data_IF_707975729543
#
_entry.id   IF_707975729543
#
_cell.length_a   1.000
_cell.length_b   1.000
_cell.length_c   1.000
_cell.angle_alpha   90.00
_cell.angle_beta   90.00
_cell.angle_gamma   90.00
#
_symmetry.space_group_name_H-M   'P 1'
#
loop_
_entity.id
_entity.type
_entity.pdbx_description
1 polymer ?
#
# COMPACT_ATOMS: atom_id res chain seq x y z
N UNK A 1 -7.42 -17.20 -18.40
CA UNK A 1 -7.91 -16.48 -16.53
C UNK A 1 -6.89 -17.58 -16.12
N UNK A 2 -6.31 -16.74 -14.88
CA UNK A 2 -5.60 -17.68 -14.15
C UNK A 2 -5.93 -18.24 -12.89
N UNK A 3 -6.94 -17.36 -12.53
CA UNK A 3 -7.82 -17.85 -11.56
C UNK A 3 -9.23 -17.07 -11.88
N UNK A 4 -10.46 -17.96 -11.21
CA UNK A 4 -11.53 -17.55 -11.22
C UNK A 4 -11.91 -16.18 -9.73
N UNK A 5 -11.26 -16.45 -8.76
CA UNK A 5 -10.84 -15.85 -7.52
C UNK A 5 -10.38 -15.77 -7.11
N UNK A 6 -9.53 -14.04 -6.45
CA UNK A 6 -8.09 -14.31 -5.84
C UNK A 6 -8.50 -13.95 -4.29
N UNK A 7 -7.89 -14.27 -3.53
CA UNK A 7 -7.55 -13.68 -1.79
C UNK A 7 -6.93 -13.45 -1.66
N UNK A 8 -6.51 -12.15 -1.12
CA UNK A 8 -5.35 -11.53 -0.52
C UNK A 8 -5.32 -10.60 0.75
N UNK A 9 -4.03 -10.29 1.35
CA UNK A 9 -4.15 -9.06 2.49
C UNK A 9 -4.67 -7.78 1.74
N UNK A 10 -4.76 -6.77 2.38
CA UNK A 10 -4.81 -5.83 1.72
C UNK A 10 -3.17 -5.07 1.92
N UNK A 11 -2.97 -4.49 1.49
CA UNK A 11 -1.80 -4.07 1.07
C UNK A 11 -1.25 -2.83 0.42
N UNK A 12 -0.91 -1.59 1.13
CA UNK A 12 -0.12 -0.35 0.74
C UNK A 12 -1.24 0.55 0.45
N UNK A 13 -2.95 -0.08 0.62
CA UNK A 13 -4.02 1.30 0.25
C UNK A 13 -4.09 2.78 1.12
N UNK A 14 -3.04 2.91 2.07
CA UNK A 14 -2.87 4.19 2.78
C UNK A 14 -1.96 5.11 1.96
N UNK A 15 -1.43 5.55 0.88
CA UNK A 15 -0.84 6.08 -0.42
C UNK A 15 -1.32 5.64 -1.47
N UNK A 16 -2.51 5.43 -1.68
CA UNK A 16 -2.94 4.69 -3.24
C UNK A 16 -2.68 5.49 -4.15
N UNK A 17 -1.89 6.51 -4.37
CA UNK A 17 -1.20 7.37 -5.69
C UNK A 17 0.39 6.32 -5.71
N UNK A 18 0.94 6.00 -5.13
CA UNK A 18 2.10 5.32 -5.15
C UNK A 18 1.46 4.14 -5.76
N UNK A 19 1.12 3.27 -5.24
CA UNK A 19 0.34 2.14 -5.81
C UNK A 19 -1.18 1.66 -5.57
N UNK A 20 -1.51 1.71 -6.70
CA UNK A 20 -2.79 1.86 -7.01
C UNK A 20 -3.36 0.19 -7.19
N UNK A 21 -3.27 -0.47 -7.07
CA UNK A 21 -3.30 -2.21 -7.64
C UNK A 21 -4.93 -2.50 -7.09
N UNK A 22 -5.26 -2.15 -6.03
CA UNK A 22 -6.66 -2.99 -5.36
C UNK A 22 -7.77 -1.70 -5.75
N UNK A 23 -7.40 -0.40 -6.57
CA UNK A 23 -8.10 0.31 -7.27
C UNK A 23 -8.86 0.05 -8.52
N UNK A 24 -7.36 -0.41 -9.48
CA UNK A 24 -7.64 -0.53 -10.37
C UNK A 24 -6.88 -1.53 -11.13
N UNK A 25 -6.33 -2.33 -11.97
CA UNK A 25 -5.37 -3.15 -12.65
C UNK A 25 -4.44 -2.32 -13.09
N UNK A 26 -3.00 -1.91 -12.56
CA UNK A 26 -2.09 -1.15 -12.19
C UNK A 26 -0.75 -2.26 -12.96
N UNK A 27 -0.46 -2.97 -12.20
CA UNK A 27 0.95 -4.15 -12.24
C UNK A 27 0.02 -5.23 -12.57
N UNK A 28 1.40 -6.09 -12.86
CA UNK A 28 1.06 -7.32 -12.47
C UNK A 28 0.79 -8.29 -11.21
N UNK A 29 0.52 -7.63 -10.01
CA UNK A 29 0.15 -7.90 -8.61
C UNK A 29 -1.28 -7.95 -8.61
N UNK A 30 -2.23 -7.19 -9.60
CA UNK A 30 -3.44 -6.45 -9.59
C UNK A 30 -3.98 -7.84 -9.98
N UNK A 31 -3.91 -8.40 -8.98
CA UNK A 31 -4.67 -10.30 -9.04
C UNK A 31 -6.43 -10.04 -9.81
N UNK A 32 -6.87 -9.25 -9.26
CA UNK A 32 -8.20 -9.30 -9.87
C UNK A 32 -8.02 -8.83 -11.54
N UNK A 33 -7.68 -8.21 -12.32
CA UNK A 33 -7.56 -8.10 -13.65
C UNK A 33 -5.93 -8.05 -14.25
N UNK A 34 -4.82 -9.16 -13.98
CA UNK A 34 -4.08 -9.15 -14.80
C UNK A 34 -3.80 -8.76 -16.07
N UNK A 35 -4.47 -9.16 -16.69
CA UNK A 35 -4.82 -8.85 -18.51
C UNK A 35 -5.01 -7.78 -18.82
N UNK A 36 -6.03 -6.72 -17.81
CA UNK A 36 -6.23 -5.56 -18.13
C UNK A 36 -4.48 -5.00 -17.46
N UNK A 37 -4.28 -5.38 -16.77
CA UNK A 37 -2.88 -4.70 -16.26
C UNK A 37 -1.96 -4.62 -17.18
N UNK A 38 -2.08 -5.60 -17.93
CA UNK A 38 -0.65 -5.83 -19.41
C UNK A 38 -1.37 -4.96 -19.88
N UNK A 39 -2.57 -4.71 -20.29
CA UNK A 39 -3.31 -3.64 -21.08
C UNK A 39 -2.40 -2.59 -20.90
N UNK A 40 -3.06 -2.15 -19.51
CA UNK A 40 -2.39 -0.66 -19.30
C UNK A 40 -0.63 -0.46 -19.31
N UNK A 41 0.47 -1.56 -18.50
CA UNK A 41 1.55 -1.26 -18.81
C UNK A 41 2.17 -1.37 -20.32
N UNK A 42 0.96 -2.12 -21.36
CA UNK A 42 1.79 -2.00 -22.72
C UNK A 42 1.55 -0.86 -23.29
N UNK A 43 0.89 -0.29 -23.08
CA UNK A 43 0.01 1.04 -23.82
C UNK A 43 -0.90 0.64 -24.45
N UNK A 44 -1.41 -0.16 -24.43
CA UNK A 44 -2.51 -1.53 -24.89
C UNK A 44 -1.83 -1.83 -25.85
N UNK A 45 -0.54 -2.39 -25.97
CA UNK A 45 0.03 -3.14 -27.40
C UNK A 45 0.00 -4.90 -26.62
N UNK A 46 -0.35 -4.95 -25.36
CA UNK A 46 -0.35 -6.63 -25.01
C UNK A 46 -1.53 -6.54 -23.89
N UNK A 47 -2.11 -7.91 -23.74
CA UNK A 47 -3.05 -7.97 -22.71
C UNK A 47 -4.84 -7.90 -23.14
N UNK A 48 -5.88 -7.67 -22.19
CA UNK A 48 -7.24 -7.65 -22.90
C UNK A 48 -7.74 -6.31 -22.88
N UNK A 49 -8.27 -5.80 -23.37
CA UNK A 49 -9.00 -4.11 -23.37
C UNK A 49 -10.00 -4.54 -22.07
N UNK A 50 -9.81 -3.54 -21.56
CA UNK A 50 -10.33 -3.39 -20.52
C UNK A 50 -12.12 -2.59 -20.53
N UNK A 51 -12.65 -2.86 -19.69
CA UNK A 51 -14.49 -1.74 -19.94
C UNK A 51 -14.03 -0.72 -19.72
N UNK A 52 -14.73 -0.06 -20.35
CA UNK A 52 -14.87 1.50 -20.21
C UNK A 52 -14.37 1.81 -19.02
N UNK A 53 -15.05 1.93 -18.03
CA UNK A 53 -14.91 2.27 -17.07
C UNK A 53 -14.05 2.01 -16.12
N UNK A 54 -12.94 0.87 -16.37
CA UNK A 54 -11.29 1.05 -15.82
C UNK A 54 -10.87 1.53 -16.48
N UNK A 55 -10.84 1.92 -17.71
CA UNK A 55 -9.89 2.53 -18.85
C UNK A 55 -9.87 4.15 -18.14
N UNK A 56 -11.12 4.44 -17.92
CA UNK A 56 -11.13 5.86 -16.71
C UNK A 56 -10.61 6.28 -15.90
N UNK A 57 -10.65 4.14 -15.14
CA UNK A 57 -9.22 4.73 -13.67
C UNK A 57 -8.38 4.55 -14.16
N UNK A 58 -7.44 4.06 -15.27
CA UNK A 58 -6.21 3.99 -15.79
C UNK A 58 -5.47 5.50 -16.55
N UNK A 59 -6.63 6.35 -17.30
CA UNK A 59 -6.75 7.52 -17.69
C UNK A 59 -6.35 8.64 -16.65
N UNK A 60 -7.45 8.33 -15.41
CA UNK A 60 -6.90 9.54 -14.54
C UNK A 60 -5.79 9.12 -13.57
N UNK A 61 -5.59 7.73 -13.59
CA UNK A 61 -4.29 7.76 -13.04
C UNK A 61 -2.84 8.59 -13.56
N UNK A 62 -2.93 8.32 -14.85
CA UNK A 62 -1.92 8.92 -16.13
C UNK A 62 -1.81 10.29 -15.95
N UNK A 63 -2.99 10.96 -15.45
CA UNK A 63 -2.80 12.38 -15.56
C UNK A 63 -2.23 12.49 -14.13
N UNK A 64 -2.81 11.85 -13.20
CA UNK A 64 -1.94 11.67 -12.19
C UNK A 64 -0.53 11.45 -11.86
N UNK A 65 -0.12 11.24 -12.46
CA UNK A 65 1.37 11.12 -12.73
C UNK A 65 2.16 12.04 -13.00
N UNK A 66 1.44 12.80 -13.85
CA UNK A 66 1.95 14.19 -14.50
C UNK A 66 1.27 15.05 -13.47
N UNK A 67 0.98 15.61 -12.77
CA UNK A 67 0.29 16.45 -11.83
C UNK A 67 1.45 16.69 -10.49
N UNK A 68 2.26 17.59 -10.21
CA UNK A 68 2.97 17.88 -8.84
C UNK A 68 1.88 18.34 -7.94
N UNK A 69 0.83 18.90 -7.78
CA UNK A 69 0.07 19.47 -7.12
C UNK A 69 -0.35 18.32 -6.42
N UNK A 70 -0.26 18.16 -4.84
CA UNK A 70 -0.63 16.66 -4.06
C UNK A 70 -2.27 17.25 -3.70
N UNK A 71 -3.05 18.23 -3.57
CA UNK A 71 -4.51 18.69 -3.34
C UNK A 71 -4.92 17.65 -5.09
N UNK A 72 -4.57 18.22 -6.20
CA UNK A 72 -5.40 17.55 -7.72
C UNK A 72 -5.38 16.43 -7.83
N UNK A 73 -4.11 15.91 -7.08
CA UNK A 73 -3.54 14.31 -7.24
C UNK A 73 -4.72 13.61 -6.20
N UNK A 74 -5.22 13.99 -5.27
CA UNK A 74 -6.35 13.66 -4.15
C UNK A 74 -7.75 13.81 -5.06
N UNK A 75 -7.70 14.93 -5.63
CA UNK A 75 -9.15 15.30 -6.21
C UNK A 75 -9.49 14.24 -7.41
N UNK A 76 -8.55 13.75 -7.97
CA UNK A 76 -8.57 13.21 -9.29
C UNK A 76 -8.77 11.40 -8.81
N UNK A 77 -7.91 10.87 -7.92
CA UNK A 77 -7.71 10.01 -7.28
C UNK A 77 -9.36 9.52 -6.43
N UNK A 78 -9.92 10.78 -6.02
CA UNK A 78 -11.17 10.54 -5.45
C UNK A 78 -12.45 9.85 -6.63
N UNK A 79 -11.89 10.21 -7.63
CA UNK A 79 -12.92 9.97 -8.96
C UNK A 79 -12.57 8.28 -9.31
N UNK A 80 -11.26 7.93 -8.87
CA UNK A 80 -10.97 6.34 -8.90
C UNK A 80 -11.77 5.59 -8.01
N UNK A 81 -11.78 6.18 -6.60
CA UNK A 81 -12.61 5.63 -5.67
C UNK A 81 -14.46 5.43 -6.14
N UNK A 82 -14.76 6.88 -6.70
CA UNK A 82 -16.01 6.67 -6.96
C UNK A 82 -16.26 5.30 -7.55
N UNK A 83 -15.90 5.23 -8.97
CA UNK A 83 -15.81 4.21 -9.90
C UNK A 83 -15.32 2.86 -9.51
N UNK A 84 -14.67 2.63 -8.46
CA UNK A 84 -14.35 1.34 -7.90
C UNK A 84 -15.78 1.22 -6.55
N UNK A 85 -16.24 2.15 -6.34
CA UNK A 85 -18.08 2.04 -5.29
C UNK A 85 -18.94 1.11 -6.10
N UNK A 86 -18.94 1.52 -7.69
CA UNK A 86 -20.36 1.85 -8.55
C UNK A 86 -20.20 0.03 -9.32
N UNK A 87 -18.63 -0.13 -9.27
CA UNK A 87 -18.01 -1.14 -9.85
C UNK A 87 -17.55 -2.53 -8.74
N UNK A 88 -17.46 -2.11 -8.36
CA UNK A 88 -16.84 -3.51 -7.11
C UNK A 88 -15.97 -4.33 -7.73
N UNK A 89 -14.92 -3.88 -8.38
CA UNK A 89 -14.16 -4.64 -9.02
C UNK A 89 -12.91 -5.73 -7.68
N UNK A 90 -13.06 -5.00 -6.72
CA UNK A 90 -12.41 -5.60 -5.03
C UNK A 90 -13.11 -5.43 -4.20
N UNK A 91 -13.78 -6.40 -3.48
CA UNK A 91 -14.69 -6.59 -2.52
C UNK A 91 -14.13 -6.98 -1.17
N UNK A 92 -13.74 -5.50 0.04
CA UNK A 92 -12.95 -5.89 0.77
C UNK A 92 -13.60 -6.30 2.03
N UNK A 93 -13.44 -7.30 3.26
CA UNK A 93 -13.88 -7.87 4.14
C UNK A 93 -14.16 -7.31 5.32
N UNK A 94 -12.78 -7.21 5.98
CA UNK A 94 -12.28 -6.50 7.21
C UNK A 94 -10.65 -5.54 7.26
N UNK A 95 -10.81 -4.75 7.23
CA UNK A 95 -9.24 -3.76 7.68
C UNK A 95 -8.81 -3.31 8.81
N UNK A 96 -8.04 -2.39 8.65
CA UNK A 96 -7.29 -1.76 9.57
C UNK A 96 -6.54 -2.69 11.05
N UNK A 97 -6.27 -3.93 10.58
CA UNK A 97 -5.64 -5.48 11.84
C UNK A 97 -4.54 -4.52 12.02
N UNK A 98 -4.45 -4.22 13.13
CA UNK A 98 -3.13 -3.52 14.30
C UNK A 98 -2.05 -4.73 13.72
N UNK A 99 -0.80 -4.02 13.13
CA UNK A 99 0.76 -4.67 13.28
C UNK A 99 1.11 -5.18 14.25
N UNK A 100 1.46 -5.68 14.83
CA UNK A 100 2.19 -5.84 16.23
C UNK A 100 3.87 -6.43 16.20
N UNK A 101 4.50 -4.86 16.95
CA UNK A 101 5.97 -5.15 16.89
C UNK A 101 6.54 -5.22 18.58
N UNK A 102 7.91 -5.64 18.68
CA UNK A 102 8.32 -6.14 20.05
C UNK A 102 8.85 -5.29 20.12
N UNK A 103 9.38 -4.59 21.23
CA UNK A 103 10.32 -3.62 21.38
C UNK A 103 11.01 -4.08 22.69
N UNK A 104 11.96 -4.29 23.29
CA UNK A 104 12.63 -4.67 24.51
C UNK A 104 12.14 -3.37 25.65
N UNK A 105 12.00 -2.83 26.89
CA UNK A 105 12.05 -1.97 27.47
C UNK A 105 13.28 -1.16 27.70
N UNK A 106 14.94 -1.79 27.01
CA UNK A 106 16.16 -1.17 26.98
C UNK A 106 16.25 -0.56 26.23
N UNK A 107 15.09 -0.42 25.07
CA UNK A 107 15.68 0.49 23.65
C UNK A 107 15.07 1.69 24.04
N UNK A 108 15.33 2.48 23.42
CA UNK A 108 15.16 4.13 23.32
C UNK A 108 15.26 4.43 21.86
N UNK A 109 14.30 5.70 21.63
CA UNK A 109 14.27 6.74 20.32
C UNK A 109 13.32 5.39 19.71
N UNK A 110 12.43 4.37 20.26
CA UNK A 110 11.56 3.70 18.87
C UNK A 110 10.49 4.14 18.82
N UNK A 111 9.69 4.74 18.14
CA UNK A 111 8.30 5.48 18.39
C UNK A 111 7.44 4.61 18.47
N UNK A 112 6.59 4.92 19.35
CA UNK A 112 5.35 4.34 20.03
C UNK A 112 4.28 4.08 18.77
N UNK A 113 4.28 4.88 17.96
CA UNK A 113 3.09 4.84 16.82
C UNK A 113 4.04 4.67 15.59
N UNK A 114 3.60 3.80 14.61
CA UNK A 114 4.40 3.73 13.26
C UNK A 114 3.40 3.45 12.11
N UNK A 115 3.89 3.56 10.98
CA UNK A 115 2.76 2.99 9.90
C UNK A 115 3.43 1.82 8.91
N UNK A 116 2.69 0.66 8.98
CA UNK A 116 3.45 -0.72 9.29
C UNK A 116 2.74 -0.58 7.50
N UNK A 117 4.05 -1.22 6.09
CA UNK A 117 3.38 -1.24 5.24
C UNK A 117 4.83 -1.44 4.25
N UNK A 118 4.66 -1.97 3.13
CA UNK A 118 5.94 -2.24 2.29
C UNK A 118 6.32 -0.68 1.63
N UNK A 119 5.54 0.01 1.11
CA UNK A 119 5.59 1.48 0.96
C UNK A 119 5.92 2.23 1.74
N UNK A 120 6.19 2.29 3.04
CA UNK A 120 6.63 2.56 4.09
C UNK A 120 8.16 1.79 4.80
N UNK A 121 8.56 0.56 3.82
CA UNK A 121 9.62 0.16 4.18
C UNK A 121 10.16 -0.23 5.69
N UNK A 122 8.46 -0.54 6.68
CA UNK A 122 8.33 -0.74 7.97
C UNK A 122 9.53 -1.35 8.57
N UNK A 123 10.38 -1.34 9.56
CA UNK A 123 10.67 -0.39 10.18
C UNK A 123 12.10 0.59 9.16
N UNK A 124 12.12 0.52 8.56
CA UNK A 124 12.98 1.88 7.58
C UNK A 124 12.19 2.79 8.04
N UNK A 125 11.14 3.44 7.96
CA UNK A 125 10.30 4.82 8.02
C UNK A 125 10.47 5.09 9.32
N UNK A 126 11.15 4.53 10.23
CA UNK A 126 10.93 4.71 11.75
C UNK A 126 12.76 5.17 12.51
N UNK A 127 13.55 5.38 11.30
CA UNK A 127 14.48 6.02 11.53
C UNK A 127 15.58 5.13 12.53
N UNK A 128 15.75 3.51 12.42
CA UNK A 128 16.38 2.44 13.14
C UNK A 128 17.57 3.12 13.04
N UNK A 129 18.36 3.61 12.80
CA UNK A 129 19.91 4.19 13.05
C UNK A 129 19.98 5.60 14.17
N UNK A 130 18.45 5.56 14.55
CA UNK A 130 18.50 6.72 15.65
C UNK A 130 17.99 6.06 16.65
N UNK A 131 17.95 4.61 17.02
CA UNK A 131 17.67 3.48 18.13
C UNK A 131 19.25 3.83 18.90
N UNK A 132 18.57 3.30 20.17
CA UNK A 132 19.74 3.15 20.89
C UNK A 132 19.22 1.98 22.24
N UNK A 133 20.36 1.92 22.39
CA UNK A 133 20.05 0.64 24.08
C UNK A 133 21.07 0.85 25.23
N UNK A 134 20.01 1.22 26.31
CA UNK A 134 20.43 1.40 27.21
C UNK A 134 21.48 0.57 28.09
N UNK A 135 22.34 0.48 28.51
CA UNK A 135 23.58 -0.48 29.18
C UNK A 135 22.59 -0.92 30.22
N UNK A 136 21.99 -2.66 30.42
CA UNK A 136 22.08 -3.05 31.38
C UNK A 136 22.86 -3.10 33.13
N UNK A 137 21.76 -1.79 33.50
CA UNK A 137 22.42 -1.73 35.37
C UNK A 137 22.05 -3.52 35.80
N UNK A 138 23.07 -3.85 35.52
CA UNK A 138 23.54 -5.29 36.52
C UNK A 138 23.15 -4.89 38.06
N UNK A 139 22.76 -4.75 38.71
CA UNK A 139 22.60 -4.54 40.23
C UNK A 139 23.40 -6.24 40.42
N UNK A 140 24.39 -5.66 40.63
CA UNK A 140 25.61 -6.18 41.39
C UNK A 140 24.61 -6.46 43.07
N UNK A 141 23.98 -8.02 43.04
CA UNK A 141 23.62 -8.30 44.43
C UNK A 141 24.76 -8.08 45.36
N UNK A 142 25.24 -8.00 45.64
CA UNK A 142 26.62 -8.15 46.37
C UNK A 142 25.77 -7.74 48.06
N UNK A 143 25.31 -9.20 47.90
CA UNK A 143 24.76 -10.21 49.62
C UNK A 143 26.12 -10.40 49.97
N UNK A 144 26.06 -9.78 51.50
CA UNK A 144 27.22 -10.04 52.67
C UNK A 144 28.09 -11.13 52.76
#
# INVERSE_FOLDING_TARGET
MMHDVGVWGSADELIPVIDPRWFFPFSQESIQGIGYARWFLSNGKQGIVPPEEMMKCMELYQQIERIPDPTEQVRLFQQIIELNRQHLWVIGTIGRVPSLFVVKDTFRNVPEVAVSGWIFRTPGSTAPECYAIDQLTIENDEGD
#
